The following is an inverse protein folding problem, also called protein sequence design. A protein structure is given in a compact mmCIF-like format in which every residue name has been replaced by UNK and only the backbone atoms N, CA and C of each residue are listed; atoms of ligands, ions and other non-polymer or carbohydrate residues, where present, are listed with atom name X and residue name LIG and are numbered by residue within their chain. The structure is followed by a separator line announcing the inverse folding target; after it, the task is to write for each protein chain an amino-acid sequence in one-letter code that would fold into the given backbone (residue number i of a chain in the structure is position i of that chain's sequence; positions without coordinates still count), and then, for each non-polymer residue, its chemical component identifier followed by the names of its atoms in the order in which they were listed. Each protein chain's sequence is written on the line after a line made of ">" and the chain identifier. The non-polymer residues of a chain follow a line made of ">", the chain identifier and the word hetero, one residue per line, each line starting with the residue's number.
data_IF_097203230773
#
_entry.id   IF_097203230773
#
_cell.length_a   1.000
_cell.length_b   1.000
_cell.length_c   1.000
_cell.angle_alpha   90.00
_cell.angle_beta   90.00
_cell.angle_gamma   90.00
#
_symmetry.space_group_name_H-M   'P 1'
#
loop_
_entity.id
_entity.type
_entity.pdbx_description
1 polymer ?
#
# COMPACT_ATOMS: atom_id res chain seq x y z
N UNK A 1 2.07 -28.95 -2.77
CA UNK A 1 1.27 -27.36 -2.85
C UNK A 1 2.08 -26.48 -3.41
N UNK A 2 2.80 -25.92 -2.99
CA UNK A 2 3.92 -24.72 -3.54
C UNK A 2 3.95 -25.00 -4.89
N UNK A 3 4.63 -26.00 -5.74
CA UNK A 3 4.53 -26.26 -7.08
C UNK A 3 3.19 -25.97 -7.63
N UNK A 4 1.91 -26.21 -6.96
CA UNK A 4 0.27 -25.09 -7.79
C UNK A 4 1.06 -24.15 -8.10
N UNK A 5 1.53 -23.40 -6.96
CA UNK A 5 1.50 -21.42 -7.53
C UNK A 5 2.29 -21.23 -8.82
N UNK A 6 3.51 -22.03 -9.66
CA UNK A 6 3.96 -21.98 -10.48
C UNK A 6 3.33 -21.19 -11.50
N UNK A 7 1.98 -21.54 -12.20
CA UNK A 7 0.70 -21.04 -12.80
C UNK A 7 0.88 -19.93 -12.83
N UNK A 8 1.44 -19.04 -11.76
CA UNK A 8 0.63 -17.92 -11.89
C UNK A 8 2.32 -17.15 -11.26
N UNK A 9 3.21 -17.82 -11.10
CA UNK A 9 4.58 -17.03 -9.89
C UNK A 9 5.06 -16.28 -11.10
N UNK A 10 5.70 -14.99 -10.49
CA UNK A 10 6.80 -15.15 -11.58
C UNK A 10 8.23 -15.59 -11.24
N UNK A 11 7.80 -15.66 -9.73
CA UNK A 11 9.63 -16.49 -9.95
C UNK A 11 9.20 -17.25 -8.64
N UNK A 12 10.38 -18.20 -8.31
CA UNK A 12 10.05 -19.41 -6.87
C UNK A 12 11.50 -18.61 -6.32
N UNK A 13 11.55 -17.94 -5.23
CA UNK A 13 12.53 -18.20 -4.35
C UNK A 13 12.87 -18.92 -3.11
N UNK A 14 14.01 -19.47 -3.05
CA UNK A 14 14.67 -19.96 -1.62
C UNK A 14 15.47 -19.10 -0.65
N UNK A 15 15.32 -19.41 0.53
CA UNK A 15 16.32 -19.19 1.31
C UNK A 15 16.91 -20.09 2.44
N UNK A 16 18.46 -20.23 1.58
CA UNK A 16 18.96 -21.28 1.72
C UNK A 16 20.41 -21.36 2.73
N UNK A 17 20.46 -21.34 3.84
CA UNK A 17 21.64 -21.13 4.58
C UNK A 17 22.63 -19.31 4.84
N UNK A 18 20.86 -18.76 5.05
CA UNK A 18 20.97 -17.40 4.95
C UNK A 18 21.08 -16.86 3.54
N UNK A 19 21.27 -17.25 2.41
CA UNK A 19 21.53 -16.98 0.79
C UNK A 19 20.35 -17.03 0.23
N UNK A 20 19.91 -15.85 -0.57
CA UNK A 20 19.19 -15.96 -1.52
C UNK A 20 19.34 -16.95 -3.29
N UNK A 21 18.11 -17.62 -3.42
CA UNK A 21 18.32 -18.30 -4.93
C UNK A 21 17.03 -17.81 -5.56
N UNK A 22 17.23 -18.05 -7.22
CA UNK A 22 15.83 -17.54 -7.44
C UNK A 22 15.86 -18.48 -8.97
N UNK A 23 14.78 -18.65 -9.15
CA UNK A 23 14.02 -19.22 -10.43
C UNK A 23 13.05 -18.38 -11.00
N UNK A 24 13.44 -18.16 -12.38
CA UNK A 24 12.40 -16.97 -12.70
C UNK A 24 11.50 -18.19 -13.93
N UNK A 25 10.25 -17.94 -13.85
CA UNK A 25 9.18 -18.39 -14.67
C UNK A 25 8.45 -17.48 -15.54
N UNK A 26 8.37 -15.72 -15.39
CA UNK A 26 8.01 -14.49 -16.55
C UNK A 26 8.52 -13.61 -15.84
N UNK A 27 8.40 -12.60 -16.89
CA UNK A 27 9.00 -11.87 -16.44
C UNK A 27 7.57 -10.46 -15.91
N UNK A 28 8.02 -9.68 -14.86
CA UNK A 28 6.86 -8.75 -14.35
C UNK A 28 6.77 -7.69 -14.98
N UNK A 29 5.65 -6.95 -14.75
CA UNK A 29 5.61 -5.47 -15.83
C UNK A 29 6.23 -4.40 -14.89
N UNK A 30 7.07 -4.05 -15.86
CA UNK A 30 8.12 -2.95 -14.72
C UNK A 30 9.26 -3.39 -14.53
N UNK A 31 9.54 -2.79 -13.22
CA UNK A 31 10.99 -3.56 -12.27
C UNK A 31 10.27 -3.98 -11.06
N UNK A 32 9.05 -4.46 -10.82
CA UNK A 32 7.94 -4.46 -9.96
C UNK A 32 9.19 -6.39 -9.14
N UNK A 33 9.15 -7.18 -10.16
CA UNK A 33 10.08 -8.15 -9.27
C UNK A 33 11.36 -8.05 -9.19
N UNK A 34 12.32 -7.27 -9.62
CA UNK A 34 13.62 -6.51 -9.49
C UNK A 34 13.40 -5.81 -8.06
N UNK A 35 12.47 -4.78 -7.62
CA UNK A 35 12.58 -3.98 -6.30
C UNK A 35 11.91 -4.87 -5.07
N UNK A 36 11.38 -5.90 -5.54
CA UNK A 36 11.01 -7.07 -4.66
C UNK A 36 11.78 -7.77 -4.45
N UNK A 37 12.62 -8.57 -5.21
CA UNK A 37 13.77 -9.58 -4.81
C UNK A 37 14.88 -8.32 -3.96
N UNK A 38 15.10 -7.16 -4.65
CA UNK A 38 15.98 -6.08 -3.90
C UNK A 38 15.90 -5.94 -2.43
N UNK A 39 14.48 -5.90 -2.37
CA UNK A 39 13.70 -5.51 -0.91
C UNK A 39 14.25 -6.89 0.24
N UNK A 40 14.02 -8.19 -0.08
CA UNK A 40 14.38 -9.07 0.25
C UNK A 40 15.78 -9.62 0.51
N UNK A 41 16.24 -8.94 -0.23
CA UNK A 41 18.12 -8.85 -0.25
C UNK A 41 18.70 -8.37 0.64
N UNK A 42 17.87 -6.85 0.89
CA UNK A 42 18.03 -5.93 1.88
C UNK A 42 17.41 -6.42 3.68
N UNK A 43 16.42 -7.02 3.53
CA UNK A 43 16.07 -7.91 4.59
C UNK A 43 16.98 -8.81 5.13
N UNK A 44 17.95 -9.38 4.41
CA UNK A 44 18.95 -10.62 4.72
C UNK A 44 19.91 -9.91 5.53
N UNK A 45 20.49 -8.47 4.61
CA UNK A 45 21.31 -7.49 5.02
C UNK A 45 21.18 -7.05 6.69
N UNK A 46 19.80 -6.61 7.03
CA UNK A 46 19.02 -6.26 8.27
C UNK A 46 19.41 -7.17 9.44
N UNK A 47 18.92 -8.63 8.84
CA UNK A 47 19.21 -9.51 9.83
C UNK A 47 19.75 -11.00 9.40
N UNK A 48 21.04 -10.77 9.63
CA UNK A 48 21.64 -11.67 8.74
C UNK A 48 21.78 -12.89 9.26
N UNK A 49 21.39 -14.31 8.63
CA UNK A 49 21.74 -15.83 9.28
C UNK A 49 20.68 -15.81 10.28
N UNK A 50 19.21 -14.61 10.72
CA UNK A 50 18.29 -14.89 11.59
C UNK A 50 17.05 -15.62 10.58
N UNK A 51 16.75 -15.44 9.12
CA UNK A 51 15.51 -16.28 8.34
C UNK A 51 15.71 -17.36 8.50
N UNK A 52 15.03 -17.86 8.65
CA UNK A 52 14.87 -19.44 8.58
C UNK A 52 14.53 -19.61 6.96
N UNK A 53 15.56 -21.32 6.78
CA UNK A 53 15.59 -21.91 5.56
C UNK A 53 13.94 -21.98 5.47
N UNK A 54 13.56 -21.15 3.98
CA UNK A 54 12.30 -21.59 3.14
C UNK A 54 12.20 -21.01 1.50
N UNK A 55 11.16 -21.75 0.96
CA UNK A 55 11.02 -21.57 -0.21
C UNK A 55 9.78 -21.33 -0.82
N UNK A 56 9.25 -20.18 -1.34
CA UNK A 56 8.24 -19.54 -1.58
C UNK A 56 7.76 -18.74 -2.84
N UNK A 57 6.83 -19.04 -3.11
CA UNK A 57 6.24 -18.44 -4.90
C UNK A 57 5.59 -17.14 -4.92
N UNK A 58 6.35 -16.25 -5.61
CA UNK A 58 5.75 -14.84 -5.43
C UNK A 58 5.32 -14.48 -6.47
N UNK A 59 4.04 -13.81 -6.28
CA UNK A 59 3.51 -13.13 -8.44
C UNK A 59 3.40 -11.74 -7.84
N UNK A 60 3.84 -10.79 -9.09
CA UNK A 60 3.94 -9.41 -8.75
C UNK A 60 3.15 -8.70 -9.98
N UNK A 61 2.00 -9.74 -10.33
CA UNK A 61 0.81 -9.04 -10.90
C UNK A 61 -0.48 -8.02 -9.54
N UNK A 62 -1.27 -7.60 -10.27
CA UNK A 62 -1.85 -6.64 -9.17
C UNK A 62 -2.80 -7.44 -8.30
N UNK A 63 -4.04 -8.44 -9.23
CA UNK A 63 -5.05 -9.11 -8.52
C UNK A 63 -4.70 -10.55 -7.53
N UNK A 64 -5.14 -10.53 -6.39
CA UNK A 64 -5.17 -11.90 -5.67
C UNK A 64 -5.71 -12.72 -6.64
N UNK A 65 -5.33 -14.00 -6.44
CA UNK A 65 -5.69 -15.23 -7.55
C UNK A 65 -5.55 -16.11 -6.50
N UNK A 66 -5.63 -16.66 -5.46
CA UNK A 66 -5.90 -17.47 -4.58
C UNK A 66 -7.29 -17.60 -3.90
N UNK A 67 -8.65 -18.28 -4.90
CA UNK A 67 -9.63 -17.60 -4.26
C UNK A 67 -10.35 -18.78 -3.59
N UNK A 68 -10.62 -18.15 -2.15
CA UNK A 68 -10.88 -19.53 -0.92
C UNK A 68 -12.33 -20.04 -1.29
N UNK A 69 -12.97 -20.13 -2.43
CA UNK A 69 -14.36 -20.39 -2.53
C UNK A 69 -13.67 -22.34 -3.19
N UNK A 70 -12.51 -21.88 -4.23
CA UNK A 70 -12.20 -23.29 -4.71
C UNK A 70 -11.45 -23.90 -4.01
N UNK A 71 -11.23 -23.30 -2.63
CA UNK A 71 -10.59 -23.86 -1.91
C UNK A 71 -11.23 -24.57 -0.55
N UNK A 72 -12.44 -25.82 -0.49
CA UNK A 72 -13.04 -25.75 0.67
C UNK A 72 -13.10 -27.22 0.67
N UNK A 73 -12.79 -27.33 2.32
CA UNK A 73 -12.62 -28.46 3.12
C UNK A 73 -11.43 -28.96 3.47
N UNK A 74 -11.47 -30.03 4.34
CA UNK A 74 -10.07 -30.30 4.49
C UNK A 74 -8.54 -30.47 4.61
N UNK A 75 -9.25 -31.55 2.85
CA UNK A 75 -7.98 -31.45 2.07
C UNK A 75 -7.62 -30.44 0.88
N UNK A 76 -8.32 -29.22 1.09
CA UNK A 76 -8.21 -28.28 -0.09
C UNK A 76 -6.72 -28.17 -0.27
N UNK A 77 -5.82 -27.90 0.87
CA UNK A 77 -4.74 -27.39 0.46
C UNK A 77 -4.08 -25.95 -0.55
N UNK A 78 -4.90 -24.84 -0.18
CA UNK A 78 -4.81 -23.67 -1.16
C UNK A 78 -3.38 -23.65 -1.30
N UNK A 79 -2.90 -23.38 -2.38
CA UNK A 79 -1.39 -22.97 -3.01
C UNK A 79 -0.91 -21.67 -2.31
N UNK A 80 0.22 -21.73 -1.53
CA UNK A 80 0.75 -20.76 -0.73
C UNK A 80 1.03 -19.69 -1.88
N UNK A 81 1.15 -18.59 -1.74
CA UNK A 81 1.31 -17.31 -2.85
C UNK A 81 1.41 -16.36 -2.53
N UNK A 82 2.64 -15.47 -2.67
CA UNK A 82 2.73 -14.20 -2.03
C UNK A 82 2.63 -12.90 -3.16
N UNK A 83 2.14 -12.24 -2.70
CA UNK A 83 1.50 -10.93 -3.37
C UNK A 83 1.16 -9.65 -2.52
N UNK A 84 1.41 -8.65 -3.19
CA UNK A 84 1.11 -7.29 -2.58
C UNK A 84 -0.20 -6.91 -2.21
N UNK A 85 -1.26 -7.24 -2.45
CA UNK A 85 -2.41 -7.54 -1.92
C UNK A 85 -3.41 -8.72 -1.68
N UNK A 86 -4.81 -8.43 -1.00
CA UNK A 86 -5.50 -9.85 -1.20
C UNK A 86 -6.66 -9.00 -0.87
N UNK A 87 -7.85 -10.06 -0.96
CA UNK A 87 -9.43 -9.32 -0.86
C UNK A 87 -9.89 -10.17 0.20
N UNK A 88 -11.39 -9.61 0.46
CA UNK A 88 -11.67 -11.17 1.88
C UNK A 88 -11.94 -12.49 0.97
N UNK A 89 -11.84 -12.19 -0.24
CA UNK A 89 -12.22 -13.96 -1.20
C UNK A 89 -10.97 -14.24 -1.09
N UNK A 90 -9.51 -14.13 -1.06
CA UNK A 90 -8.42 -14.99 -1.17
C UNK A 90 -7.44 -15.30 -0.25
N UNK A 91 -6.78 -15.81 -0.72
CA UNK A 91 -5.73 -16.35 0.18
C UNK A 91 -4.38 -16.34 -0.08
N UNK A 92 -4.08 -15.34 -1.13
CA UNK A 92 -2.88 -14.84 -1.34
C UNK A 92 -2.21 -14.24 0.43
N UNK A 93 -0.88 -14.61 0.29
CA UNK A 93 -0.03 -13.86 1.16
C UNK A 93 0.56 -12.39 1.15
N UNK A 94 0.06 -12.00 1.47
CA UNK A 94 0.30 -10.27 1.39
C UNK A 94 1.91 -9.91 1.65
N UNK A 95 2.40 -9.24 1.20
CA UNK A 95 3.95 -8.79 1.14
C UNK A 95 4.29 -7.46 0.75
N UNK A 96 4.71 -6.72 1.45
CA UNK A 96 5.06 -5.17 1.07
C UNK A 96 5.62 -5.20 -0.41
N UNK A 97 4.85 -4.49 -1.07
CA UNK A 97 5.02 -3.74 -2.45
C UNK A 97 6.63 -3.34 -2.86
N UNK A 98 7.16 -3.68 -4.32
CA UNK A 98 8.52 -3.22 -4.86
C UNK A 98 8.79 -1.47 -4.27
N UNK A 99 7.30 -0.95 -4.60
CA UNK A 99 7.44 0.78 -4.30
C UNK A 99 8.11 1.65 -3.05
N UNK A 100 8.42 0.36 -1.79
CA UNK A 100 9.27 0.64 -0.78
C UNK A 100 10.86 0.92 -1.11
N UNK A 101 11.48 0.25 -2.22
CA UNK A 101 11.99 0.08 -2.15
C UNK A 101 12.68 1.09 -3.59
N UNK A 102 11.77 1.61 -4.14
CA UNK A 102 11.82 2.52 -4.94
C UNK A 102 9.97 2.27 -6.52
N UNK A 103 10.16 3.08 -7.38
CA UNK A 103 9.47 3.00 -8.43
C UNK A 103 10.25 3.58 -9.83
N UNK A 104 11.07 3.13 -10.37
CA UNK A 104 11.80 3.73 -11.10
C UNK A 104 11.45 4.63 -12.44
N UNK A 105 9.98 4.09 -13.10
CA UNK A 105 9.31 3.78 -14.07
C UNK A 105 8.67 5.13 -13.76
N UNK A 106 8.16 5.33 -12.69
CA UNK A 106 7.59 6.64 -11.90
C UNK A 106 8.36 7.68 -11.17
N UNK A 107 10.05 6.94 -11.29
CA UNK A 107 10.61 8.40 -10.44
C UNK A 107 10.23 8.63 -8.93
N UNK A 108 9.22 7.63 -8.44
CA UNK A 108 9.25 7.21 -7.06
C UNK A 108 10.02 6.88 -6.20
N UNK A 109 10.92 7.83 -5.54
CA UNK A 109 11.83 7.53 -4.95
C UNK A 109 11.86 6.23 -3.38
N UNK A 110 12.62 5.58 -2.97
CA UNK A 110 12.64 4.64 -1.81
C UNK A 110 12.14 5.07 -0.97
N UNK A 111 11.15 4.27 0.04
CA UNK A 111 10.48 5.16 1.31
C UNK A 111 11.14 5.74 2.20
N UNK A 112 12.21 4.99 2.47
CA UNK A 112 13.42 5.56 3.28
C UNK A 112 14.04 7.17 3.29
N UNK A 113 13.83 7.38 2.06
CA UNK A 113 14.27 8.78 1.56
C UNK A 113 13.13 10.04 1.42
N UNK A 114 12.10 9.49 0.49
CA UNK A 114 10.60 9.99 0.29
C UNK A 114 10.20 10.18 1.69
N UNK A 115 9.70 9.73 2.43
CA UNK A 115 9.09 9.87 4.03
C UNK A 115 9.49 11.01 4.25
N UNK A 116 10.81 11.48 4.92
CA UNK A 116 11.45 12.77 5.44
C UNK A 116 11.14 13.39 4.58
N UNK A 117 10.96 13.49 3.00
CA UNK A 117 10.61 14.61 2.02
C UNK A 117 9.04 15.25 2.54
N UNK A 118 8.75 14.07 2.50
CA UNK A 118 6.90 14.20 2.86
C UNK A 118 6.72 14.93 3.88
N UNK A 119 7.27 14.36 5.28
CA UNK A 119 7.32 15.06 6.62
C UNK A 119 7.46 16.54 6.28
N UNK A 120 8.58 16.74 5.48
CA UNK A 120 9.15 18.59 5.13
C UNK A 120 8.19 19.16 4.45
N UNK A 121 7.35 18.18 3.26
CA UNK A 121 6.21 19.08 2.76
C UNK A 121 5.02 19.27 3.47
N UNK A 122 4.72 18.62 4.59
CA UNK A 122 3.68 18.65 5.82
C UNK A 122 4.20 19.83 6.20
N UNK A 123 5.57 20.95 6.81
CA UNK A 123 5.56 21.97 7.44
C UNK A 123 5.28 23.42 6.52
N UNK A 124 5.50 23.25 5.12
CA UNK A 124 5.70 24.19 4.38
C UNK A 124 3.92 25.01 4.21
N UNK A 125 3.01 24.52 4.73
CA UNK A 125 1.52 24.91 4.63
C UNK A 125 0.85 24.71 5.90
N UNK A 126 0.92 25.23 7.17
CA UNK A 126 -0.17 25.73 8.01
C UNK A 126 -1.30 25.12 7.53
N UNK A 127 -2.02 23.56 8.50
CA UNK A 127 -3.60 23.50 7.85
C UNK A 127 -3.95 23.97 7.65
N UNK A 128 -4.27 25.35 8.64
CA UNK A 128 -5.56 26.25 8.17
C UNK A 128 -5.54 26.70 7.10
N UNK A 129 -4.43 26.88 6.29
CA UNK A 129 -3.78 27.52 5.57
C UNK A 129 -3.73 26.76 4.22
N UNK A 130 -4.54 25.28 4.61
CA UNK A 130 -4.30 24.30 3.26
C UNK A 130 -5.43 24.68 2.37
N UNK A 131 -5.16 24.22 1.00
CA UNK A 131 -7.12 24.52 -0.10
C UNK A 131 -7.80 23.56 0.76
N UNK A 132 -8.86 24.49 0.87
CA UNK A 132 -10.06 23.67 1.51
C UNK A 132 -11.08 22.69 0.63
N UNK A 133 -10.35 22.17 -0.52
CA UNK A 133 -10.74 20.84 -1.21
C UNK A 133 -10.28 19.56 -1.08
N UNK A 134 -11.15 19.05 -1.64
CA UNK A 134 -10.58 17.60 -2.02
C UNK A 134 -9.71 17.09 -2.87
N UNK A 135 -8.22 17.11 -3.05
CA UNK A 135 -7.49 17.07 -3.90
C UNK A 135 -7.35 15.09 -4.32
N UNK A 136 -7.58 15.05 -5.45
CA UNK A 136 -6.81 13.38 -5.98
C UNK A 136 -6.09 13.91 -7.74
N UNK A 137 -4.78 13.16 -7.62
CA UNK A 137 -3.69 13.50 -8.57
C UNK A 137 -3.79 11.87 -9.06
N UNK A 138 -3.52 11.50 -10.47
CA UNK A 138 -3.58 9.72 -10.92
C UNK A 138 -4.19 9.56 -12.39
N UNK A 139 -3.37 8.83 -12.80
CA UNK A 139 -4.32 7.57 -14.11
C UNK A 139 -5.45 7.30 -13.63
N UNK A 140 -6.74 8.01 -14.41
CA UNK A 140 -8.20 7.26 -14.25
C UNK A 140 -8.54 6.17 -15.16
N UNK A 141 -7.16 5.61 -16.27
CA UNK A 141 -7.74 4.67 -17.13
C UNK A 141 -7.43 3.30 -16.58
N UNK A 142 -6.60 3.45 -15.02
CA UNK A 142 -6.06 1.99 -14.82
C UNK A 142 -7.68 1.31 -14.15
N UNK A 143 -8.39 1.96 -13.89
CA UNK A 143 -9.72 1.36 -13.22
C UNK A 143 -10.82 2.02 -13.59
N UNK A 144 -12.45 1.34 -13.62
CA UNK A 144 -13.30 2.22 -13.66
C UNK A 144 -13.93 2.90 -12.89
N UNK A 145 -13.68 2.69 -11.38
CA UNK A 145 -13.79 3.54 -10.42
C UNK A 145 -13.68 4.70 -10.46
N UNK A 146 -11.93 4.76 -10.86
CA UNK A 146 -11.49 6.25 -11.12
C UNK A 146 -11.92 6.97 -12.26
N UNK A 147 -12.41 6.37 -13.50
CA UNK A 147 -13.32 6.97 -14.40
C UNK A 147 -14.52 7.53 -14.05
N UNK A 148 -14.92 7.24 -13.08
CA UNK A 148 -16.01 7.29 -12.56
C UNK A 148 -15.76 8.60 -11.60
N UNK A 149 -14.89 8.67 -10.66
CA UNK A 149 -14.41 9.55 -9.70
C UNK A 149 -14.52 10.82 -10.83
N UNK A 150 -14.19 10.88 -11.69
CA UNK A 150 -13.92 11.84 -12.39
C UNK A 150 -15.22 12.92 -12.88
N UNK A 151 -16.26 12.70 -12.47
CA UNK A 151 -17.46 12.82 -12.70
C UNK A 151 -17.34 13.85 -11.66
N UNK A 152 -16.81 13.87 -10.23
CA UNK A 152 -16.69 14.15 -9.52
C UNK A 152 -16.28 15.50 -8.89
N UNK A 153 -15.38 16.19 -10.58
CA UNK A 153 -14.91 17.47 -10.63
C UNK A 153 -15.33 18.74 -10.83
N UNK A 154 -15.02 19.18 -10.49
CA UNK A 154 -15.72 20.97 -10.78
C UNK A 154 -15.64 20.90 -12.19
N UNK A 155 -17.15 21.81 -12.23
CA UNK A 155 -17.89 22.04 -13.65
C UNK A 155 -18.86 23.24 -13.81
N UNK A 156 -19.13 23.78 -14.53
CA UNK A 156 -19.80 25.08 -14.61
C UNK A 156 -20.93 24.71 -14.02
N UNK A 157 -21.94 23.63 -14.00
CA UNK A 157 -23.01 23.35 -13.60
C UNK A 157 -22.71 22.61 -12.24
N UNK A 158 -21.88 21.59 -11.43
CA UNK A 158 -21.37 21.55 -10.28
C UNK A 158 -20.28 21.44 -9.50
N UNK A 159 -20.20 22.20 -8.67
CA UNK A 159 -19.00 21.75 -7.54
C UNK A 159 -19.14 21.21 -6.22
N UNK A 160 -18.34 19.39 -6.49
CA UNK A 160 -18.66 18.46 -5.23
C UNK A 160 -17.42 18.82 -4.01
N UNK A 161 -17.01 20.23 -4.55
CA UNK A 161 -16.00 20.08 -3.62
C UNK A 161 -14.16 19.51 -4.02
N UNK A 162 -14.49 19.05 -4.99
CA UNK A 162 -13.31 18.03 -5.64
C UNK A 162 -11.85 19.29 -6.67
N UNK A 163 -10.61 18.73 -6.41
CA UNK A 163 -9.92 19.25 -7.68
C UNK A 163 -9.26 18.13 -7.60
N UNK A 164 -9.46 16.86 -9.13
CA UNK A 164 -9.40 16.63 -9.54
C UNK A 164 -8.58 16.59 -11.19
N UNK A 165 -7.01 15.86 -10.77
CA UNK A 165 -5.84 16.25 -11.67
C UNK A 165 -5.44 14.95 -12.56
N UNK A 166 -5.43 14.88 -13.52
CA UNK A 166 -4.73 13.71 -14.78
C UNK A 166 -3.59 13.53 -14.44
N UNK A 167 -2.97 12.25 -14.12
CA UNK A 167 -1.64 11.88 -14.44
C UNK A 167 -1.13 11.44 -15.48
N UNK A 168 -0.48 12.25 -16.80
CA UNK A 168 -0.10 11.67 -17.79
C UNK A 168 1.73 11.27 -17.64
N UNK A 169 1.94 10.11 -17.08
CA UNK A 169 3.22 9.65 -16.69
C UNK A 169 4.67 9.36 -18.29
N UNK A 170 3.75 9.57 -19.45
CA UNK A 170 4.50 9.36 -20.66
C UNK A 170 4.77 10.99 -20.70
N UNK A 171 3.82 11.74 -20.38
CA UNK A 171 4.56 13.68 -20.44
C UNK A 171 5.55 13.76 -19.44
N UNK A 172 4.71 13.11 -18.15
CA UNK A 172 5.84 13.57 -16.95
C UNK A 172 7.19 13.16 -17.24
N UNK A 173 7.54 11.92 -17.79
CA UNK A 173 8.97 11.16 -17.95
C UNK A 173 9.05 12.20 -19.12
N UNK A 174 9.06 12.77 -20.32
CA UNK A 174 9.76 13.71 -21.12
C UNK A 174 10.35 15.18 -19.93
N UNK A 175 9.45 15.60 -18.84
CA UNK A 175 9.22 16.82 -18.56
C UNK A 175 10.51 16.37 -17.10
N UNK A 176 10.37 15.27 -16.94
CA UNK A 176 11.36 14.79 -15.67
C UNK A 176 10.81 14.59 -14.10
N UNK A 177 9.86 14.70 -14.59
CA UNK A 177 8.50 14.67 -13.12
C UNK A 177 8.44 15.66 -12.18
N UNK A 178 8.58 16.50 -13.06
CA UNK A 178 8.29 18.17 -12.15
C UNK A 178 7.40 18.41 -11.46
N UNK A 179 6.16 17.66 -11.87
CA UNK A 179 5.02 17.98 -11.41
C UNK A 179 3.90 16.72 -11.05
N UNK A 180 4.85 15.49 -10.60
CA UNK A 180 4.73 14.24 -9.41
C UNK A 180 5.36 14.47 -8.58
N UNK A 181 6.32 15.27 -8.11
CA UNK A 181 6.52 15.23 -6.55
C UNK A 181 5.98 14.97 -6.00
N UNK A 182 5.60 14.42 -4.78
CA UNK A 182 4.85 13.86 -4.02
C UNK A 182 4.59 14.29 -2.62
N UNK A 183 6.45 14.93 -2.13
CA UNK A 183 6.36 16.25 -1.13
C UNK A 183 5.84 17.57 -1.55
N UNK A 184 5.17 17.94 -2.68
CA UNK A 184 5.24 18.73 -3.11
C UNK A 184 3.10 18.72 -2.97
N UNK A 185 2.38 17.70 -2.80
CA UNK A 185 1.00 16.97 -2.81
C UNK A 185 0.07 17.42 -1.12
N UNK A 186 1.03 17.74 -0.26
CA UNK A 186 0.43 18.34 0.61
C UNK A 186 0.08 19.76 1.51
N UNK A 187 -0.36 20.01 0.24
CA UNK A 187 -1.17 21.36 0.30
C UNK A 187 -2.62 21.82 0.67
N UNK A 188 -3.60 20.45 0.37
CA UNK A 188 -4.54 20.52 0.55
C UNK A 188 -5.30 20.05 2.26
N UNK A 189 -6.39 20.08 2.12
CA UNK A 189 -6.92 19.74 3.67
C UNK A 189 -7.25 18.25 3.65
N UNK A 190 -7.71 17.83 2.39
CA UNK A 190 -8.81 16.84 1.85
C UNK A 190 -7.78 16.19 0.88
N UNK A 191 -7.43 14.67 0.91
CA UNK A 191 -6.96 14.08 -0.13
C UNK A 191 -7.66 12.55 -0.52
N UNK A 192 -7.92 12.38 -1.45
CA UNK A 192 -8.68 11.55 -1.76
C UNK A 192 -7.96 10.04 -2.36
N UNK A 193 -7.73 9.05 -1.34
CA UNK A 193 -7.46 7.70 -1.59
C UNK A 193 -8.59 6.32 -2.53
N UNK A 194 -8.21 6.31 -3.52
CA UNK A 194 -8.93 5.38 -4.55
C UNK A 194 -7.71 4.40 -5.45
N UNK A 195 -9.09 2.70 -5.07
CA UNK A 195 -8.40 2.09 -6.33
C UNK A 195 -7.64 1.91 -7.41
N UNK A 196 -6.38 1.47 -8.06
CA UNK A 196 -6.28 1.42 -9.09
C UNK A 196 -7.15 0.05 -9.64
N UNK A 197 -5.95 -1.34 -10.32
CA UNK A 197 -7.04 -2.19 -11.10
C UNK A 197 -6.76 -3.46 -9.80
N UNK A 198 -6.43 -2.85 -8.76
CA UNK A 198 -6.19 -3.47 -7.34
C UNK A 198 -6.34 -2.07 -6.25
N UNK A 199 -5.13 -2.80 -5.35
CA UNK A 199 -4.54 -1.52 -3.87
C UNK A 199 -4.17 -0.78 -4.80
N UNK A 200 -3.44 0.60 -4.44
CA UNK A 200 -2.95 1.93 -4.89
C UNK A 200 -2.02 2.16 -4.15
N UNK A 201 -0.70 1.51 -4.29
CA UNK A 201 0.87 2.15 -4.02
C UNK A 201 1.04 3.70 -3.37
N UNK A 202 -0.11 3.96 -4.18
CA UNK A 202 -0.57 5.52 -3.63
C UNK A 202 -0.51 5.92 -2.27
N UNK A 203 -1.81 4.66 -1.43
CA UNK A 203 -2.04 4.92 0.01
C UNK A 203 -1.16 5.43 0.63
N UNK A 204 0.10 4.66 1.25
CA UNK A 204 1.25 5.42 1.76
C UNK A 204 1.52 6.85 1.68
N UNK A 205 1.96 7.54 0.22
CA UNK A 205 1.92 9.05 -0.04
C UNK A 205 0.78 9.93 0.27
N UNK A 206 -0.17 9.60 0.23
CA UNK A 206 -1.41 10.50 0.26
C UNK A 206 -1.61 10.99 1.83
N UNK A 207 -1.34 9.04 3.12
CA UNK A 207 -2.05 9.02 4.26
C UNK A 207 -0.57 9.82 5.03
N UNK A 208 1.38 10.07 4.60
CA UNK A 208 1.84 10.51 5.25
C UNK A 208 1.28 12.14 4.91
N UNK A 209 0.45 12.78 4.58
CA UNK A 209 0.23 14.12 4.57
C UNK A 209 -0.47 14.30 5.98
N UNK A 210 -0.49 15.67 6.37
CA UNK A 210 -1.49 15.61 7.53
C UNK A 210 -3.03 15.80 7.12
N UNK A 211 -3.13 15.52 6.02
CA UNK A 211 -4.74 15.70 5.51
C UNK A 211 -5.61 14.64 5.62
N UNK A 212 -7.03 14.90 5.76
CA UNK A 212 -7.85 14.39 6.26
C UNK A 212 -7.99 13.57 4.77
N UNK A 213 -7.66 11.71 4.85
CA UNK A 213 -7.62 11.09 3.61
C UNK A 213 -9.33 10.92 3.77
N UNK A 214 -10.03 10.97 2.41
CA UNK A 214 -11.36 10.83 2.03
C UNK A 214 -11.30 9.54 1.06
N UNK A 215 -11.61 8.12 2.07
CA UNK A 215 -11.20 7.04 2.17
C UNK A 215 -12.41 6.27 0.80
N UNK A 216 -12.03 6.12 -0.30
CA UNK A 216 -12.99 5.28 -1.20
C UNK A 216 -13.10 3.81 -0.57
N UNK A 217 -14.13 3.73 -0.46
CA UNK A 217 -14.13 1.90 0.29
C UNK A 217 -13.58 1.20 -0.64
N UNK A 218 -12.65 0.34 -0.26
CA UNK A 218 -11.78 -0.27 -0.99
C UNK A 218 -12.51 -2.02 -0.70
N UNK A 219 -11.94 -2.49 -1.87
CA UNK A 219 -12.11 -4.27 -2.10
C UNK A 219 -10.72 -4.75 -1.82
N UNK A 220 -9.92 -4.29 -2.05
CA UNK A 220 -8.51 -4.98 -2.43
C UNK A 220 -7.56 -4.38 -0.50
N UNK A 221 -6.83 -4.85 0.21
CA UNK A 221 -5.99 -4.52 1.14
C UNK A 221 -4.39 -4.95 1.13
N UNK A 222 -3.79 -3.96 1.34
CA UNK A 222 -2.14 -4.25 1.28
C UNK A 222 -2.04 -4.79 2.88
N UNK A 223 -0.69 -5.21 3.09
CA UNK A 223 -0.32 -5.24 4.56
C UNK A 223 -0.45 -4.69 6.15
N UNK A 224 -0.53 -2.89 5.85
CA UNK A 224 -1.06 -2.57 6.71
C UNK A 224 -2.28 -1.79 6.91
N UNK A 225 -3.24 -1.40 5.73
CA UNK A 225 -4.75 -1.13 5.94
C UNK A 225 -5.82 -1.42 6.90
N UNK A 226 -5.51 -3.06 7.00
CA UNK A 226 -5.94 -3.42 8.23
C UNK A 226 -6.17 -3.37 9.37
N UNK A 227 -4.64 -2.57 9.69
CA UNK A 227 -4.48 -1.55 10.81
C UNK A 227 -5.02 -0.14 11.10
N UNK A 228 -5.55 0.10 10.25
CA UNK A 228 -6.46 1.70 10.23
C UNK A 228 -7.56 1.54 10.63
N UNK A 229 -8.39 2.58 11.12
CA UNK A 229 -9.77 2.91 11.71
C UNK A 229 -10.76 4.01 11.00
N UNK A 230 -11.68 4.15 10.50
CA UNK A 230 -12.18 5.09 10.07
C UNK A 230 -12.73 5.77 10.89
N UNK A 231 -12.38 7.06 10.86
CA UNK A 231 -12.94 8.57 11.96
C UNK A 231 -11.72 8.45 12.76
N UNK A 232 -10.71 7.72 12.92
CA UNK A 232 -9.80 7.78 13.18
C UNK A 232 -8.61 8.41 12.61
N UNK A 233 -7.81 7.53 11.53
CA UNK A 233 -7.14 7.73 10.48
C UNK A 233 -7.46 8.06 9.01
N UNK A 234 -8.75 7.72 8.47
CA UNK A 234 -9.86 8.18 7.55
C UNK A 234 -10.44 8.42 7.51
N UNK A 235 -11.40 9.62 6.51
CA UNK A 235 -13.22 9.58 6.61
C UNK A 235 -13.35 8.45 5.08
N UNK A 236 -14.37 7.71 5.47
CA UNK A 236 -14.85 6.62 4.55
C UNK A 236 -15.70 7.08 3.48
N UNK A 237 -15.76 6.78 2.49
CA UNK A 237 -16.58 7.59 1.34
C UNK A 237 -17.13 6.26 0.69
N UNK A 238 -18.46 6.31 0.64
CA UNK A 238 -19.48 5.43 -0.49
C UNK A 238 -18.80 5.53 -1.84
N UNK A 239 -18.49 4.10 -2.35
CA UNK A 239 -18.09 3.72 -3.64
C UNK A 239 -19.21 4.19 -4.76
N UNK A 240 -20.46 3.81 -4.40
CA UNK A 240 -21.84 4.30 -5.26
C UNK A 240 -21.97 5.37 -5.62
N UNK A 241 -21.66 6.38 -4.23
CA UNK A 241 -22.19 7.72 -4.26
C UNK A 241 -21.20 8.81 -4.03
N UNK A 242 -19.65 8.59 -5.16
CA UNK A 242 -18.72 9.50 -4.14
C UNK A 242 -19.00 10.42 -4.39
N UNK A 243 -19.68 11.20 -5.26
CA UNK A 243 -19.66 12.80 -5.71
C UNK A 243 -20.17 13.92 -4.39
N UNK A 244 -21.16 13.01 -4.31
CA UNK A 244 -22.06 13.34 -2.68
C UNK A 244 -21.64 13.08 -1.62
N UNK A 245 -20.93 12.03 -1.50
CA UNK A 245 -20.36 11.43 -0.22
C UNK A 245 -19.35 12.56 0.06
N UNK A 246 -17.82 12.83 -0.76
CA UNK A 246 -17.04 14.15 -1.12
C UNK A 246 -17.68 14.91 -0.28
N UNK A 247 -18.61 15.26 -1.57
CA UNK A 247 -19.16 16.81 -0.96
C UNK A 247 -19.19 16.91 0.50
N UNK A 248 -20.55 16.37 0.89
CA UNK A 248 -20.88 16.06 2.48
C UNK A 248 -19.47 15.69 3.48
N UNK A 249 -18.36 15.06 3.04
CA UNK A 249 -17.09 15.00 3.65
C UNK A 249 -16.06 16.44 4.08
N UNK A 250 -16.05 17.04 2.74
CA UNK A 250 -15.43 18.23 2.46
C UNK A 250 -15.99 19.14 3.60
N UNK A 251 -17.26 19.13 3.43
CA UNK A 251 -18.55 20.31 4.04
C UNK A 251 -18.05 19.91 5.95
N UNK A 252 -18.31 18.58 5.98
CA UNK A 252 -17.92 18.38 7.29
C UNK A 252 -16.92 18.92 8.03
N UNK A 253 -15.73 18.51 7.37
CA UNK A 253 -14.83 18.86 7.33
C UNK A 253 -14.10 20.67 8.05
N UNK A 254 -15.14 21.01 7.30
CA UNK A 254 -14.29 22.73 7.00
C UNK A 254 -15.14 22.74 7.71
N UNK A 255 -16.76 22.50 8.72
CA UNK A 255 -17.33 23.20 9.63
C UNK A 255 -16.64 22.52 11.06
N UNK A 256 -15.69 21.05 11.37
CA UNK A 256 -15.28 20.54 12.13
C UNK A 256 -13.63 20.55 12.02
N UNK A 257 -13.01 22.22 11.45
CA UNK A 257 -11.31 21.98 11.71
C UNK A 257 -10.61 20.84 12.39
N UNK A 258 -10.84 21.26 13.58
CA UNK A 258 -9.91 20.78 14.62
C UNK A 258 -10.63 19.06 14.52
N UNK A 259 -10.90 18.61 14.32
CA UNK A 259 -11.74 17.03 13.78
C UNK A 259 -10.95 16.18 12.48
N UNK A 260 -11.08 17.35 11.59
CA UNK A 260 -10.45 16.88 10.31
C UNK A 260 -8.42 16.88 10.15
N UNK A 261 -8.42 17.71 10.95
CA UNK A 261 -6.74 17.77 11.38
C UNK A 261 -6.39 16.61 12.42
N UNK A 262 -7.21 16.70 13.08
CA UNK A 262 -6.92 15.64 14.22
C UNK A 262 -6.68 14.15 13.31
N UNK A 263 -8.06 13.85 12.32
CA UNK A 263 -7.83 12.80 11.95
C UNK A 263 -6.91 12.64 10.60
N UNK A 264 -6.03 13.75 9.98
CA UNK A 264 -5.78 14.06 8.91
C UNK A 264 -3.90 13.38 10.17
N UNK A 265 -3.84 13.98 10.87
CA UNK A 265 -2.48 13.93 11.81
C UNK A 265 -2.30 12.51 12.31
N UNK A 266 -3.19 11.59 12.68
CA UNK A 266 -3.34 10.46 13.21
C UNK A 266 -2.70 9.43 11.87
N UNK A 267 -3.50 9.75 11.14
CA UNK A 267 -3.43 8.79 9.69
C UNK A 267 -1.49 9.28 9.42
N UNK A 268 -1.40 10.36 9.31
CA UNK A 268 0.60 10.75 8.86
C UNK A 268 1.14 10.06 10.17
N UNK A 269 0.57 10.35 11.20
CA UNK A 269 1.43 9.61 12.25
C UNK A 269 1.40 8.10 12.25
N UNK A 270 0.96 7.06 12.26
CA UNK A 270 0.83 5.82 11.94
C UNK A 270 1.80 5.63 10.44
N UNK A 271 1.29 6.11 9.95
CA UNK A 271 2.21 6.09 8.13
C UNK A 271 3.76 6.30 8.38
N UNK A 272 3.87 7.79 9.08
CA UNK A 272 5.47 8.31 9.50
C UNK A 272 6.04 7.27 10.65
N UNK A 273 5.27 6.79 10.98
CA UNK A 273 6.08 6.11 12.77
C UNK A 273 5.77 4.71 12.69
N UNK A 274 5.01 4.21 12.20
CA UNK A 274 4.27 2.74 12.33
C UNK A 274 4.77 2.19 10.82
N UNK A 275 5.10 2.93 9.62
CA UNK A 275 5.40 2.30 8.54
C UNK A 275 6.67 2.66 7.93
N UNK A 276 7.78 2.81 9.49
CA UNK A 276 9.26 3.31 8.70
C UNK A 276 9.75 1.80 8.47
N UNK A 277 10.51 2.35 7.49
CA UNK A 277 11.60 0.86 6.89
C UNK A 277 11.72 -0.05 7.70
N UNK A 278 12.15 0.24 8.98
CA UNK A 278 12.81 -0.83 10.06
C UNK A 278 11.41 -2.20 10.50
N UNK A 279 10.26 -0.97 10.92
CA UNK A 279 8.95 -2.11 11.14
C UNK A 279 8.70 -2.82 9.74
N UNK A 280 8.66 -2.42 8.15
CA UNK A 280 8.42 -2.55 7.14
C UNK A 280 9.01 -4.29 7.05
N UNK A 281 10.68 -4.32 7.33
CA UNK A 281 11.55 -5.07 7.62
C UNK A 281 11.09 -6.12 8.40
N UNK A 282 11.04 -5.73 9.32
CA UNK A 282 10.23 -6.69 10.61
C UNK A 282 8.89 -7.32 10.16
N UNK A 283 7.97 -6.88 9.52
CA UNK A 283 6.61 -7.63 8.81
C UNK A 283 7.10 -8.52 7.66
N UNK A 284 8.65 -7.84 7.29
CA UNK A 284 8.83 -9.15 6.19
C UNK A 284 9.37 -10.49 7.03
N UNK A 285 10.58 -9.94 8.34
CA UNK A 285 10.97 -11.35 8.66
C UNK A 285 9.87 -12.19 9.32
N UNK A 286 8.90 -11.61 9.91
CA UNK A 286 8.16 -11.96 10.85
C UNK A 286 7.13 -12.89 9.54
N UNK A 287 6.53 -12.59 8.54
CA UNK A 287 5.73 -12.76 7.62
C UNK A 287 6.30 -14.17 6.85
N UNK A 288 7.64 -14.05 6.66
CA UNK A 288 8.24 -15.24 5.85
C UNK A 288 8.95 -16.05 7.11
N UNK A 289 9.40 -16.14 8.30
CA UNK A 289 9.21 -17.18 9.72
C UNK A 289 8.55 -17.63 9.60
N UNK A 290 7.02 -17.09 10.45
CA UNK A 290 5.94 -17.76 10.37
C UNK A 290 5.83 -19.33 9.34
N UNK A 291 5.69 -18.57 7.88
CA UNK A 291 5.63 -19.10 6.48
C UNK A 291 6.78 -20.65 6.86
N UNK A 292 7.92 -19.92 7.13
CA UNK A 292 8.94 -21.39 6.97
C UNK A 292 8.72 -22.14 7.78
N UNK A 293 7.87 -22.29 9.25
CA UNK A 293 7.52 -22.84 9.90
C UNK A 293 6.45 -24.23 9.57
N UNK A 294 5.41 -23.47 9.11
CA UNK A 294 4.33 -24.36 8.28
C UNK A 294 5.28 -25.04 7.32
N UNK A 295 6.49 -24.79 6.51
CA UNK A 295 7.48 -25.81 5.41
C UNK A 295 7.44 -27.16 6.32
N UNK A 296 6.74 -28.12 5.56
CA UNK A 296 6.61 -29.58 5.97
C UNK A 296 7.81 -30.60 5.38
N UNK A 297 9.08 -30.08 4.79
CA UNK A 297 9.89 -30.61 4.14
C UNK A 297 11.64 -29.18 4.14
N UNK A 298 12.68 -29.71 3.96
CA UNK A 298 13.90 -29.24 4.01
C UNK A 298 13.98 -28.09 2.56
N UNK A 299 13.76 -27.07 2.51
CA UNK A 299 14.39 -26.86 0.89
C UNK A 299 15.36 -27.12 -0.08
N UNK A 300 15.24 -27.32 -1.18
CA UNK A 300 16.48 -27.74 -1.82
C UNK A 300 16.75 -27.04 -3.09
N UNK A 301 17.77 -26.17 -3.11
CA UNK A 301 18.16 -25.33 -4.28
C UNK A 301 18.19 -26.23 -5.57
N UNK A 302 17.18 -25.91 -6.69
CA UNK A 302 16.87 -26.52 -7.66
C UNK A 302 17.96 -26.50 -8.49
N UNK A 303 18.34 -27.46 -9.85
CA UNK A 303 19.56 -27.09 -10.86
C UNK A 303 19.51 -25.80 -11.61
N UNK A 304 18.27 -25.26 -11.57
CA UNK A 304 18.46 -24.12 -12.50
C UNK A 304 18.26 -22.81 -11.33
N UNK A 305 18.03 -22.53 -10.42
CA UNK A 305 18.09 -21.44 -9.51
C UNK A 305 19.50 -20.83 -9.79
N UNK A 306 19.46 -19.49 -9.48
CA UNK A 306 20.82 -19.11 -9.67
C UNK A 306 20.57 -17.98 -8.26
N UNK A 307 21.92 -17.74 -7.76
CA UNK A 307 21.95 -17.15 -5.68
C UNK A 307 22.26 -15.32 -6.59
N UNK A 308 21.44 -15.11 -5.72
CA UNK A 308 21.22 -13.73 -5.57
C UNK A 308 22.11 -12.88 -4.72
N UNK A 309 22.53 -12.02 -4.68
CA UNK A 309 23.46 -10.86 -4.16
C UNK A 309 23.20 -9.54 -4.36
N UNK A 310 23.16 -9.00 -3.57
CA UNK A 310 23.73 -6.97 -3.40
C UNK A 310 23.76 -6.48 -5.10
N UNK A 311 25.35 -7.48 -4.69
CA UNK A 311 26.26 -6.82 -5.63
C UNK A 311 26.02 -7.01 -7.06
N UNK A 312 25.05 -8.78 -7.52
CA UNK A 312 24.93 -9.24 -8.58
C UNK A 312 23.97 -8.50 -9.12
N UNK A 313 22.51 -8.01 -8.23
CA UNK A 313 21.43 -6.74 -8.96
C UNK A 313 22.23 -5.55 -9.15
N UNK A 314 22.65 -4.55 -7.86
CA UNK A 314 23.42 -3.31 -8.46
C UNK A 314 24.72 -3.28 -9.37
N UNK A 315 24.89 -3.96 -9.02
CA UNK A 315 26.44 -3.73 -10.11
C UNK A 315 26.30 -3.58 -12.09
N UNK A 316 25.11 -4.24 -12.10
CA UNK A 316 24.62 -4.00 -14.12
C UNK A 316 23.87 -3.11 -13.89
N UNK A 317 23.01 -2.47 -13.08
CA UNK A 317 21.88 -1.67 -13.15
C UNK A 317 22.29 -0.36 -13.19
N UNK A 318 21.63 0.54 -14.03
CA UNK A 318 22.09 1.89 -14.37
C UNK A 318 21.30 2.79 -14.11
N UNK A 319 21.26 3.88 -14.26
CA UNK A 319 19.93 5.13 -14.26
C UNK A 319 19.54 5.34 -13.08
N UNK A 320 18.40 5.43 -13.14
CA UNK A 320 17.28 5.29 -12.24
C UNK A 320 17.12 4.18 -11.21
N UNK A 321 17.07 2.72 -11.61
CA UNK A 321 17.51 1.47 -10.88
C UNK A 321 18.70 1.47 -10.30
N UNK A 322 19.68 1.72 -10.45
CA UNK A 322 20.85 1.92 -9.69
C UNK A 322 21.08 2.92 -8.76
N UNK A 323 20.44 4.30 -9.00
CA UNK A 323 20.12 5.29 -7.94
C UNK A 323 19.21 4.80 -7.01
N UNK A 324 17.88 4.14 -7.43
CA UNK A 324 17.60 3.87 -6.24
C UNK A 324 17.58 2.52 -5.08
N UNK A 325 18.14 1.65 -5.99
CA UNK A 325 18.88 0.29 -5.24
C UNK A 325 19.86 0.58 -4.09
N UNK A 326 20.80 2.16 -4.46
CA UNK A 326 21.98 2.76 -3.74
C UNK A 326 21.60 3.17 -2.89
N UNK A 327 20.32 4.14 -2.81
CA UNK A 327 19.61 4.53 -2.24
C UNK A 327 19.08 4.20 -0.96
N UNK A 328 18.29 3.42 -0.95
CA UNK A 328 17.92 1.94 -0.44
C UNK A 328 18.69 0.73 -0.04
N UNK A 329 19.82 0.55 -0.43
CA UNK A 329 20.54 -0.22 0.48
C UNK A 329 20.92 -0.27 1.79
N UNK A 330 20.99 -1.12 2.31
CA UNK A 330 20.97 -1.30 4.04
C UNK A 330 22.45 -1.71 4.34
N UNK A 331 23.04 -0.61 4.93
CA UNK A 331 24.44 -0.22 4.76
C UNK A 331 25.33 -1.22 5.99
N UNK A 332 24.47 -1.42 7.21
CA UNK A 332 25.01 -2.57 8.04
C UNK A 332 23.77 -2.85 8.66
N UNK A 333 24.02 -4.13 9.33
CA UNK A 333 22.86 -5.30 10.08
C UNK A 333 22.23 -4.17 11.11
N UNK A 334 21.17 -4.71 11.73
CA UNK A 334 20.76 -3.96 12.64
C UNK A 334 21.36 -4.71 14.07
N UNK A 335 21.20 -3.89 15.09
CA UNK A 335 21.68 -4.00 16.40
C UNK A 335 20.79 -4.85 17.31
N UNK A 336 19.62 -3.90 17.00
CA UNK A 336 18.20 -4.50 17.53
C UNK A 336 17.74 -6.14 16.84
N UNK A 337 16.81 -6.66 18.02
CA UNK A 337 16.26 -8.10 17.05
C UNK A 337 15.16 -7.53 16.30
N UNK A 338 14.21 -8.00 15.81
CA UNK A 338 12.90 -7.77 15.24
C UNK A 338 11.85 -7.44 16.05
N UNK A 339 11.27 -6.46 15.96
CA UNK A 339 10.04 -6.61 17.13
C UNK A 339 9.13 -7.47 17.43
N UNK A 340 9.14 -7.45 18.84
CA UNK A 340 8.18 -9.34 19.05
C UNK A 340 7.03 -8.85 18.82
N UNK A 341 6.22 -9.51 18.15
CA UNK A 341 5.03 -9.49 17.66
C UNK A 341 3.68 -10.02 18.70
N UNK A 342 2.79 -8.96 18.63
CA UNK A 342 1.70 -9.17 20.08
C UNK A 342 0.98 -10.56 19.88
N UNK A 343 0.53 -11.33 20.83
CA UNK A 343 -0.61 -12.56 20.26
C UNK A 343 -1.64 -12.52 19.19
N UNK A 344 -2.18 -13.18 18.42
CA UNK A 344 -3.07 -12.99 17.68
C UNK A 344 -4.41 -12.68 18.61
N UNK A 345 -5.09 -11.92 17.45
CA UNK A 345 -6.13 -11.49 18.73
C UNK A 345 -7.33 -12.75 18.70
N UNK A 346 -7.77 -12.67 19.60
CA UNK A 346 -8.52 -13.86 20.39
C UNK A 346 -9.70 -13.36 19.40
N UNK A 347 -11.12 -14.86 18.94
CA UNK A 347 -11.61 -14.34 18.18
C UNK A 347 -12.98 -13.56 18.42
N UNK A 348 -12.97 -13.24 19.60
CA UNK A 348 -14.01 -12.29 20.43
C UNK A 348 -13.44 -10.74 20.02
N UNK A 349 -11.99 -10.27 20.66
CA UNK A 349 -11.71 -9.69 20.10
C UNK A 349 -11.72 -9.02 18.92
N UNK A 350 -11.29 -10.02 18.05
CA UNK A 350 -11.18 -9.40 16.52
C UNK A 350 -12.62 -9.14 15.83
N UNK A 351 -13.55 -9.43 16.39
CA UNK A 351 -15.00 -9.35 16.09
C UNK A 351 -15.54 -8.45 16.60
N UNK A 352 -15.03 -7.83 18.06
CA UNK A 352 -15.32 -6.74 18.52
C UNK A 352 -14.57 -5.58 17.59
N UNK A 353 -13.26 -5.54 17.34
CA UNK A 353 -12.31 -4.87 16.53
C UNK A 353 -13.13 -4.29 15.23
N UNK A 354 -13.58 -5.54 14.63
CA UNK A 354 -14.01 -5.29 13.06
C UNK A 354 -15.40 -4.69 13.16
N UNK A 355 -16.18 -5.16 14.18
CA UNK A 355 -17.19 -4.49 14.65
C UNK A 355 -17.16 -2.69 14.76
N UNK A 356 -16.32 -2.50 15.64
CA UNK A 356 -16.06 -1.42 15.79
C UNK A 356 -15.57 -0.30 14.52
N UNK A 357 -15.28 -0.87 13.70
CA UNK A 357 -14.61 0.02 12.15
C UNK A 357 -15.76 -0.11 11.63
N UNK A 358 -17.01 -1.08 11.17
CA UNK A 358 -17.49 -1.00 10.93
C UNK A 358 -19.02 -0.36 11.60
N UNK A 359 -19.01 -0.10 13.17
CA UNK A 359 -19.90 0.84 13.85
C UNK A 359 -19.74 2.38 12.78
N UNK A 360 -18.25 3.29 13.01
CA UNK A 360 -17.67 4.46 12.64
C UNK A 360 -18.01 4.38 11.17
N UNK A 361 -18.07 3.43 10.35
CA UNK A 361 -18.27 3.72 9.05
C UNK A 361 -19.89 3.64 8.88
N UNK A 362 -20.81 3.39 9.55
CA UNK A 362 -22.34 3.01 9.49
C UNK A 362 -22.60 4.53 10.10
N UNK A 363 -21.84 5.36 11.28
CA UNK A 363 -22.31 6.53 12.01
C UNK A 363 -21.93 7.55 10.44
N UNK A 364 -21.02 7.29 9.76
CA UNK A 364 -20.70 8.42 8.88
C UNK A 364 -21.57 8.54 7.83
N UNK A 365 -22.04 7.32 7.31
CA UNK A 365 -23.35 7.03 6.69
C UNK A 365 -24.53 7.28 7.17
N UNK A 366 -24.74 7.63 8.48
CA UNK A 366 -25.69 8.55 8.87
C UNK A 366 -25.90 9.39 8.93
N UNK A 367 -24.35 10.57 9.42
CA UNK A 367 -24.72 11.88 8.88
C UNK A 367 -24.74 12.29 7.69
N UNK A 368 -24.06 11.44 6.79
CA UNK A 368 -24.07 12.11 5.53
C UNK A 368 -25.74 11.60 4.76
N UNK A 369 -26.38 10.64 5.24
CA UNK A 369 -28.13 10.03 4.87
C UNK A 369 -28.69 11.84 5.85
N UNK A 370 -28.63 12.30 6.91
CA UNK A 370 -29.49 13.12 6.93
C UNK A 370 -29.23 14.66 6.80
N UNK A 371 -27.90 14.96 6.02
CA UNK A 371 -27.30 15.91 5.86
C UNK A 371 -28.21 16.21 4.53
N UNK A 372 -28.09 14.82 3.41
CA UNK A 372 -28.55 15.17 2.22
C UNK A 372 -30.68 15.64 2.44
N UNK A 373 -30.96 14.57 3.56
CA UNK A 373 -32.29 14.78 3.79
C UNK A 373 -32.84 16.25 3.90
N UNK A 374 -32.07 17.19 4.89
CA UNK A 374 -31.78 18.24 5.45
C UNK A 374 -32.10 19.31 3.98
N UNK A 375 -31.16 19.22 2.64
CA UNK A 375 -32.07 19.71 1.55
C UNK A 375 -32.35 19.74 0.88
N UNK A 376 -33.17 18.52 1.08
CA UNK A 376 -34.00 18.20 0.45
C UNK A 376 -35.40 18.91 0.70
N UNK A 377 -35.57 19.00 2.56
CA UNK A 377 -36.20 19.23 2.94
C UNK A 377 -36.81 21.15 2.69
N UNK A 378 -35.64 21.59 1.94
CA UNK A 378 -35.35 23.29 2.13
C UNK A 378 -35.20 23.50 0.63
N UNK A 379 -35.68 22.61 -0.56
CA UNK A 379 -36.01 23.04 -1.51
C UNK A 379 -37.58 22.77 -1.73
#
# INVERSE_FOLDING_TARGET
>A
MIERACRTAHFRLLIVDGKAYIEKYRQSIQTRDMFTLWGILQLLRVYPGRLLDLELMFDCDDRPVVRSKDFRGPNAGPPPLFRYCADEGSLDIVFPDWSFWGWAETNIKPWRSLLPSIKEGNKRTKWEDRVPYAYWKGNPTVAPTRKDLLKCNVSDKNDWNTRLYLQNWEQESKQGYKDSNLENQCKHRYKIYIEGWAWSVSEKYIMACDSMTLYVRPRYYDFFMRGMEPLQHFWPIRDNSKCTSLKFAVEWGNNHKDKAKAIGEAASNFIQEDLKMDYVYDYMFHVLNEYAKLLKFKPTIPPNAVELCSEKMSCPATGTWKKFMVESMVKSPSDELPCTLPPPYDPLALRDFLERKANSTRQVEAWENEYWQSFEKKQ
#
